data_IF_971486058982
#
_entry.id   IF_971486058982
#
_cell.length_a   1.000
_cell.length_b   1.000
_cell.length_c   1.000
_cell.angle_alpha   90.00
_cell.angle_beta   90.00
_cell.angle_gamma   90.00
#
_symmetry.space_group_name_H-M   'P 1'
#
loop_
_entity.id
_entity.type
_entity.pdbx_description
1 polymer ?
#
# COMPACT_ATOMS: atom_id res chain seq x y z
N UNK A 1 15.93 -81.43 -81.73
CA UNK A 1 14.34 -80.77 -80.61
C UNK A 1 14.00 -80.31 -81.55
N UNK A 2 12.91 -80.80 -81.74
CA UNK A 2 11.68 -80.51 -80.97
C UNK A 2 11.19 -79.46 -81.83
N UNK A 3 10.27 -79.49 -82.73
CA UNK A 3 8.13 -79.60 -82.65
C UNK A 3 7.73 -78.45 -82.53
N UNK A 4 7.25 -77.98 -83.61
CA UNK A 4 5.76 -77.69 -83.99
C UNK A 4 5.16 -76.97 -83.17
N UNK A 5 4.53 -75.93 -83.36
CA UNK A 5 2.96 -75.58 -84.04
C UNK A 5 2.74 -74.37 -83.95
N UNK A 6 2.87 -73.52 -85.07
CA UNK A 6 1.77 -73.86 -86.03
C UNK A 6 0.48 -72.50 -85.56
N UNK A 7 0.09 -71.64 -86.86
CA UNK A 7 -1.39 -70.93 -86.70
C UNK A 7 -1.44 -69.60 -86.56
N UNK A 8 -1.40 -68.51 -87.41
CA UNK A 8 -2.51 -68.04 -88.15
C UNK A 8 -3.01 -66.93 -87.55
N UNK A 9 -3.13 -65.71 -88.07
CA UNK A 9 -4.38 -64.52 -88.30
C UNK A 9 -3.84 -63.70 -89.18
N UNK A 10 -4.57 -63.78 -90.08
CA UNK A 10 -4.56 -62.85 -91.72
C UNK A 10 -5.96 -62.22 -91.19
N UNK A 11 -5.25 -60.46 -91.30
CA UNK A 11 -5.67 -59.42 -91.95
C UNK A 11 -7.39 -59.09 -91.66
N UNK A 12 -7.41 -57.48 -90.92
CA UNK A 12 -8.33 -56.60 -91.48
C UNK A 12 -9.66 -56.46 -91.83
N UNK A 13 -10.16 -55.76 -91.06
CA UNK A 13 -10.76 -54.22 -91.33
C UNK A 13 -11.03 -53.62 -90.38
N UNK A 14 -10.79 -52.03 -90.89
CA UNK A 14 -11.52 -51.14 -89.43
C UNK A 14 -13.01 -51.01 -89.62
N UNK A 15 -13.56 -50.37 -88.37
CA UNK A 15 -14.36 -49.61 -87.88
C UNK A 15 -14.61 -48.74 -86.93
N UNK A 16 -14.45 -47.38 -86.93
CA UNK A 16 -15.21 -46.34 -85.97
C UNK A 16 -16.09 -46.24 -86.37
N UNK A 17 -16.78 -45.93 -85.31
CA UNK A 17 -18.16 -45.44 -84.85
C UNK A 17 -18.94 -46.50 -84.17
N UNK A 18 -19.18 -46.50 -82.66
CA UNK A 18 -20.23 -45.53 -82.13
C UNK A 18 -20.00 -45.38 -80.53
N UNK A 19 -19.08 -44.21 -80.14
CA UNK A 19 -19.13 -43.49 -78.89
C UNK A 19 -19.96 -42.56 -78.68
N UNK A 20 -21.22 -43.66 -78.65
CA UNK A 20 -22.79 -43.11 -77.94
C UNK A 20 -22.03 -42.28 -76.46
N UNK A 21 -22.38 -41.08 -76.89
CA UNK A 21 -22.67 -40.02 -75.15
C UNK A 21 -23.45 -40.87 -74.37
N UNK A 22 -23.37 -41.30 -73.60
CA UNK A 22 -23.99 -41.97 -72.50
C UNK A 22 -24.14 -40.31 -71.42
N UNK A 23 -24.81 -39.37 -72.36
CA UNK A 23 -25.08 -38.48 -70.93
C UNK A 23 -25.14 -38.96 -69.42
N UNK A 24 -23.89 -39.01 -69.05
CA UNK A 24 -23.84 -39.56 -67.16
C UNK A 24 -24.43 -38.10 -66.25
N UNK A 25 -26.10 -39.04 -66.64
CA UNK A 25 -26.93 -37.71 -65.44
C UNK A 25 -26.25 -38.02 -64.27
N UNK A 26 -25.40 -36.80 -63.61
CA UNK A 26 -25.46 -37.05 -62.39
C UNK A 26 -26.48 -37.58 -61.41
N UNK A 27 -26.70 -38.78 -60.57
CA UNK A 27 -28.11 -38.59 -59.54
C UNK A 27 -27.54 -37.71 -57.90
N UNK A 28 -28.91 -37.31 -57.43
CA UNK A 28 -28.48 -36.57 -56.34
C UNK A 28 -27.60 -36.98 -55.46
N UNK A 29 -27.18 -38.27 -55.09
CA UNK A 29 -27.17 -38.83 -54.18
C UNK A 29 -24.76 -38.49 -54.48
N UNK A 30 -24.70 -38.71 -55.89
CA UNK A 30 -23.60 -38.41 -56.42
C UNK A 30 -22.95 -36.93 -56.45
N UNK A 31 -24.14 -35.64 -56.32
CA UNK A 31 -23.92 -34.77 -55.63
C UNK A 31 -23.50 -34.13 -54.72
N UNK A 32 -24.68 -35.19 -53.75
CA UNK A 32 -24.32 -34.83 -52.37
C UNK A 32 -22.99 -35.33 -51.77
N UNK A 33 -22.37 -36.47 -52.09
CA UNK A 33 -21.48 -37.22 -51.79
C UNK A 33 -20.46 -36.38 -52.36
N UNK A 34 -20.43 -35.56 -53.41
CA UNK A 34 -18.98 -34.85 -53.97
C UNK A 34 -18.94 -33.64 -53.36
N UNK A 35 -20.13 -33.08 -53.02
CA UNK A 35 -20.18 -32.01 -52.21
C UNK A 35 -19.80 -31.81 -50.89
N UNK A 36 -20.11 -33.68 -50.10
CA UNK A 36 -19.34 -33.66 -48.79
C UNK A 36 -18.25 -34.05 -48.96
N UNK A 37 -17.67 -34.52 -50.01
CA UNK A 37 -16.32 -34.70 -50.20
C UNK A 37 -15.22 -33.71 -49.83
N UNK A 38 -15.87 -32.88 -50.83
CA UNK A 38 -15.22 -31.46 -51.35
C UNK A 38 -15.25 -30.24 -49.86
N UNK A 39 -16.50 -29.82 -49.13
CA UNK A 39 -16.94 -29.60 -48.39
C UNK A 39 -15.51 -30.02 -47.08
N UNK A 40 -15.53 -31.19 -46.44
CA UNK A 40 -14.46 -32.07 -45.40
C UNK A 40 -12.81 -32.00 -46.23
N UNK A 41 -12.66 -32.03 -47.42
CA UNK A 41 -11.65 -31.35 -47.95
C UNK A 41 -11.09 -30.13 -47.28
N UNK A 42 -12.07 -28.91 -48.23
CA UNK A 42 -11.70 -27.81 -47.84
C UNK A 42 -11.62 -27.33 -46.49
N UNK A 43 -12.52 -28.31 -45.69
CA UNK A 43 -12.46 -27.62 -43.90
C UNK A 43 -11.09 -28.29 -43.46
N UNK A 44 -11.02 -29.88 -43.69
CA UNK A 44 -9.60 -30.01 -43.09
C UNK A 44 -8.53 -29.34 -44.20
N UNK A 45 -7.86 -28.75 -45.34
CA UNK A 45 -7.29 -28.23 -45.77
C UNK A 45 -7.48 -26.49 -44.95
N UNK A 46 -8.08 -25.53 -44.51
CA UNK A 46 -8.42 -24.88 -43.60
C UNK A 46 -7.75 -25.25 -42.81
N UNK A 47 -8.37 -26.19 -41.48
CA UNK A 47 -7.76 -26.21 -40.22
C UNK A 47 -6.04 -26.57 -40.32
N UNK A 48 -5.59 -27.25 -40.93
CA UNK A 48 -4.18 -27.35 -41.68
C UNK A 48 -3.47 -26.12 -41.60
N UNK A 49 -4.00 -25.25 -42.92
CA UNK A 49 -3.42 -23.97 -42.86
C UNK A 49 -3.41 -23.28 -41.58
N UNK A 50 -4.59 -23.37 -40.41
CA UNK A 50 -4.32 -22.87 -39.58
C UNK A 50 -3.10 -23.30 -38.01
N UNK A 51 -2.50 -24.18 -38.75
CA UNK A 51 -1.71 -24.92 -38.03
C UNK A 51 -1.80 -26.05 -37.35
N UNK A 52 -3.41 -26.76 -37.44
CA UNK A 52 -3.74 -27.92 -36.57
C UNK A 52 -4.29 -28.58 -37.42
N UNK A 53 -3.89 -30.28 -36.80
CA UNK A 53 -3.93 -31.44 -37.97
C UNK A 53 -5.21 -31.76 -38.27
N UNK A 54 -5.97 -31.29 -37.23
CA UNK A 54 -7.62 -32.07 -37.58
C UNK A 54 -8.39 -30.79 -36.88
N UNK A 55 -9.62 -31.12 -36.78
CA UNK A 55 -10.95 -30.39 -36.23
C UNK A 55 -10.66 -30.18 -34.58
N UNK A 56 -10.71 -31.84 -34.28
CA UNK A 56 -10.55 -32.11 -32.59
C UNK A 56 -9.62 -31.45 -31.61
N UNK A 57 -8.60 -31.48 -32.16
CA UNK A 57 -7.12 -30.76 -31.98
C UNK A 57 -7.07 -29.55 -32.08
N UNK A 58 -8.04 -28.62 -32.95
CA UNK A 58 -7.96 -27.09 -32.91
C UNK A 58 -8.83 -26.97 -31.96
N UNK A 59 -9.80 -27.47 -31.35
CA UNK A 59 -11.15 -27.69 -30.08
C UNK A 59 -10.71 -27.41 -28.84
N UNK A 60 -9.67 -28.75 -29.12
CA UNK A 60 -8.86 -28.97 -28.19
C UNK A 60 -7.60 -27.93 -26.88
N UNK A 61 -7.05 -27.36 -28.10
CA UNK A 61 -6.46 -26.31 -28.56
C UNK A 61 -6.83 -24.85 -27.98
N UNK A 62 -8.17 -24.95 -28.65
CA UNK A 62 -9.12 -23.28 -28.34
C UNK A 62 -9.93 -23.72 -26.49
N UNK A 63 -9.67 -25.11 -26.50
CA UNK A 63 -10.39 -25.09 -24.55
C UNK A 63 -8.96 -24.87 -24.06
N UNK A 64 -7.76 -25.47 -24.16
CA UNK A 64 -6.61 -25.05 -23.15
C UNK A 64 -6.23 -23.97 -23.03
N UNK A 65 -6.36 -23.20 -24.19
CA UNK A 65 -6.17 -21.55 -24.13
C UNK A 65 -7.16 -20.90 -23.31
N UNK A 66 -8.75 -20.61 -23.38
CA UNK A 66 -9.43 -20.44 -22.93
C UNK A 66 -9.55 -20.92 -21.12
N UNK A 67 -9.25 -21.64 -20.66
CA UNK A 67 -8.61 -22.41 -19.69
C UNK A 67 -7.60 -21.64 -19.10
N UNK A 68 -6.35 -21.61 -19.76
CA UNK A 68 -5.08 -20.71 -19.42
C UNK A 68 -5.65 -19.64 -19.40
N UNK A 69 -6.22 -18.39 -19.88
CA UNK A 69 -6.85 -17.29 -19.49
C UNK A 69 -7.69 -17.16 -18.70
N UNK A 70 -8.72 -18.12 -18.37
CA UNK A 70 -9.29 -17.75 -16.93
C UNK A 70 -8.52 -18.11 -15.73
N UNK A 71 -7.53 -18.74 -16.02
CA UNK A 71 -6.76 -19.15 -15.10
C UNK A 71 -5.95 -18.36 -14.55
N UNK A 72 -5.07 -17.57 -15.53
CA UNK A 72 -4.34 -16.38 -15.51
C UNK A 72 -4.76 -15.40 -15.07
N UNK A 73 -6.52 -15.16 -15.21
CA UNK A 73 -7.37 -13.93 -14.71
C UNK A 73 -7.33 -13.84 -13.36
N UNK A 74 -7.85 -15.75 -13.10
CA UNK A 74 -8.31 -16.19 -11.31
C UNK A 74 -6.78 -15.44 -10.63
N UNK A 75 -5.60 -15.97 -11.07
CA UNK A 75 -3.93 -16.03 -10.79
C UNK A 75 -4.24 -13.76 -10.21
N UNK A 76 -3.89 -13.48 -11.62
CA UNK A 76 -3.55 -12.05 -11.52
C UNK A 76 -4.79 -11.53 -10.65
N UNK A 77 -5.99 -11.47 -10.47
CA UNK A 77 -7.20 -11.26 -9.23
C UNK A 77 -6.56 -11.40 -8.13
N UNK A 78 -5.99 -12.62 -7.53
CA UNK A 78 -5.89 -12.87 -6.30
C UNK A 78 -4.44 -12.42 -6.06
N UNK A 79 -3.42 -12.02 -6.85
CA UNK A 79 -2.09 -11.63 -6.29
C UNK A 79 -2.59 -10.26 -6.70
N UNK A 80 -3.69 -9.00 -7.45
CA UNK A 80 -4.34 -7.72 -7.00
C UNK A 80 -4.94 -7.62 -5.51
N UNK A 81 -5.44 -8.79 -5.87
CA UNK A 81 -6.14 -8.92 -3.92
C UNK A 81 -4.97 -9.11 -2.75
N UNK A 82 -3.84 -9.72 -2.79
CA UNK A 82 -2.93 -9.87 -2.00
C UNK A 82 -2.09 -8.40 -2.03
N UNK A 83 -1.75 -7.73 -3.17
CA UNK A 83 -1.31 -6.51 -3.30
C UNK A 83 -2.06 -5.32 -2.78
N UNK A 84 -3.34 -5.55 -3.44
CA UNK A 84 -4.52 -4.31 -2.43
C UNK A 84 -3.78 -4.78 -0.74
N UNK A 85 -4.20 -5.81 -0.33
CA UNK A 85 -4.15 -6.29 1.18
C UNK A 85 -2.75 -5.67 1.96
N UNK A 86 -1.66 -6.16 0.81
CA UNK A 86 -0.41 -5.52 1.65
C UNK A 86 0.24 -3.97 1.61
N UNK A 87 -0.42 -3.40 0.49
CA UNK A 87 -0.49 -1.50 0.38
C UNK A 87 -1.32 -1.31 1.53
N UNK A 88 -2.61 -1.84 1.81
CA UNK A 88 -2.72 -1.50 2.80
C UNK A 88 -2.62 -1.64 4.39
N UNK A 89 -1.71 -2.90 4.40
CA UNK A 89 -1.06 -3.23 5.52
C UNK A 89 -0.14 -2.30 5.69
N UNK A 90 0.89 -1.87 4.70
CA UNK A 90 1.98 -1.18 4.35
C UNK A 90 1.47 0.32 5.07
N UNK A 91 -0.22 0.79 4.72
CA UNK A 91 -0.22 1.79 4.85
C UNK A 91 -0.74 2.23 6.49
N UNK A 92 -1.18 1.06 6.70
CA UNK A 92 -1.62 1.22 8.33
C UNK A 92 -0.06 0.99 9.22
N UNK A 93 0.84 0.21 8.88
CA UNK A 93 2.19 0.18 9.25
C UNK A 93 2.54 1.32 9.14
N UNK A 94 2.77 2.15 8.16
CA UNK A 94 3.68 3.66 8.05
C UNK A 94 2.49 4.86 8.65
N UNK A 95 1.20 4.55 8.91
CA UNK A 95 0.52 5.38 10.51
C UNK A 95 0.89 5.18 11.41
N UNK A 96 0.71 3.96 11.65
CA UNK A 96 1.43 3.78 13.24
C UNK A 96 2.73 4.36 13.56
N UNK A 97 3.45 3.75 12.86
CA UNK A 97 5.01 3.96 13.09
C UNK A 97 5.24 5.89 12.71
N UNK A 98 4.42 6.45 11.84
CA UNK A 98 4.63 7.88 12.53
C UNK A 98 4.17 8.16 13.49
N UNK A 99 3.31 7.43 13.91
CA UNK A 99 2.26 8.41 15.49
C UNK A 99 3.48 7.55 16.38
N UNK A 100 4.18 6.81 16.22
CA UNK A 100 4.82 6.24 17.45
C UNK A 100 6.09 7.36 17.14
N UNK A 101 6.73 7.18 15.78
CA UNK A 101 7.74 8.56 16.41
C UNK A 101 7.35 9.86 16.46
N UNK A 102 6.09 10.27 16.04
CA UNK A 102 5.52 11.47 16.60
C UNK A 102 5.48 11.83 18.33
N UNK A 103 5.18 11.01 18.98
CA UNK A 103 5.11 10.81 20.83
C UNK A 103 6.09 10.34 21.03
N UNK A 104 7.19 9.28 20.16
CA UNK A 104 8.68 9.58 20.83
C UNK A 104 9.49 10.92 21.09
N UNK A 105 9.01 11.60 20.06
CA UNK A 105 9.21 13.03 19.37
C UNK A 105 9.17 13.75 20.69
N UNK A 106 7.96 13.83 21.04
CA UNK A 106 7.19 14.74 21.97
C UNK A 106 7.43 14.73 23.47
N UNK A 107 7.50 12.91 23.99
CA UNK A 107 8.02 12.77 24.97
C UNK A 107 9.46 13.32 25.24
N UNK A 108 10.39 13.27 24.47
CA UNK A 108 11.52 13.68 24.36
C UNK A 108 12.31 15.10 24.19
N UNK A 109 11.09 15.98 23.81
CA UNK A 109 10.83 17.11 24.16
C UNK A 109 10.51 17.42 25.13
N UNK A 110 9.83 17.01 26.40
CA UNK A 110 9.46 17.48 27.27
C UNK A 110 8.07 17.91 27.06
N UNK A 111 7.28 17.26 26.33
CA UNK A 111 5.85 17.77 26.07
C UNK A 111 5.21 17.23 27.65
N UNK A 112 4.33 17.63 28.46
CA UNK A 112 3.35 16.83 28.84
C UNK A 112 2.55 15.44 28.71
N UNK A 113 2.60 14.53 29.34
CA UNK A 113 1.87 13.44 29.14
C UNK A 113 0.55 13.33 28.80
N UNK A 114 -0.13 14.56 29.26
CA UNK A 114 -1.71 15.30 29.61
C UNK A 114 -1.90 15.62 27.96
N UNK A 115 -0.80 16.15 27.20
CA UNK A 115 -0.88 16.91 26.04
C UNK A 115 -0.14 16.18 24.85
N UNK A 116 0.38 14.85 24.96
CA UNK A 116 1.13 14.68 24.06
C UNK A 116 0.50 14.43 22.60
N UNK A 117 -1.06 13.99 22.78
CA UNK A 117 -1.54 13.53 21.66
C UNK A 117 -2.12 15.23 20.97
N UNK A 118 -2.64 16.23 21.77
CA UNK A 118 -2.90 17.50 20.97
C UNK A 118 -1.48 18.26 20.50
N UNK A 119 -0.21 17.97 20.80
CA UNK A 119 0.85 18.59 20.32
C UNK A 119 1.14 17.84 19.32
N UNK A 120 1.04 16.72 19.00
CA UNK A 120 1.45 16.02 17.42
C UNK A 120 0.23 16.32 16.27
N UNK A 121 -1.02 16.74 17.16
CA UNK A 121 -2.46 16.88 15.88
C UNK A 121 -1.56 18.11 15.51
N UNK A 122 -1.43 19.33 16.69
CA UNK A 122 -1.17 20.51 16.27
C UNK A 122 0.14 20.46 14.88
N UNK A 123 1.15 19.71 15.70
CA UNK A 123 2.87 19.51 14.80
C UNK A 123 2.53 19.15 13.28
N UNK A 124 1.46 18.09 13.28
CA UNK A 124 1.13 17.83 12.15
C UNK A 124 0.73 18.32 11.17
N UNK A 125 -0.10 19.52 11.08
CA UNK A 125 -0.35 20.91 10.18
C UNK A 125 0.81 21.59 10.04
N UNK A 126 2.17 21.66 10.50
CA UNK A 126 3.07 22.59 10.29
C UNK A 126 4.01 21.74 9.95
N UNK A 127 4.47 20.29 9.91
CA UNK A 127 4.83 19.05 8.97
C UNK A 127 4.73 19.50 7.59
N UNK A 128 5.86 19.89 6.97
CA UNK A 128 6.10 20.18 5.53
C UNK A 128 7.48 19.27 4.90
N UNK A 129 7.89 19.54 3.68
CA UNK A 129 9.01 19.02 3.29
C UNK A 129 10.41 19.33 3.66
N UNK A 130 10.41 20.42 4.59
CA UNK A 130 11.43 21.17 4.98
C UNK A 130 11.36 20.97 6.49
N UNK A 131 10.16 20.69 7.46
CA UNK A 131 10.06 20.77 9.13
C UNK A 131 10.06 19.48 8.58
N UNK A 132 11.04 18.97 9.61
CA UNK A 132 10.29 17.62 10.54
C UNK A 132 9.64 17.47 11.22
N UNK A 133 8.65 16.45 11.90
CA UNK A 133 7.41 16.59 13.04
C UNK A 133 8.22 16.83 14.15
N UNK A 134 9.98 16.53 14.43
CA UNK A 134 10.71 17.11 15.88
C UNK A 134 10.24 18.85 15.70
N UNK A 135 10.75 19.68 14.61
CA UNK A 135 10.76 20.37 14.57
C UNK A 135 9.37 21.25 14.79
N UNK A 136 9.04 20.52 13.83
CA UNK A 136 6.83 20.96 14.20
C UNK A 136 7.06 21.39 15.40
N UNK A 137 6.88 20.07 16.41
CA UNK A 137 6.75 19.57 18.15
C UNK A 137 7.33 20.95 18.97
N UNK A 138 8.92 21.57 17.93
CA UNK A 138 9.52 22.92 19.45
C UNK A 138 8.57 24.04 18.69
N UNK A 139 8.20 24.12 17.45
CA UNK A 139 7.36 25.59 17.20
C UNK A 139 5.99 25.11 18.10
N UNK A 140 5.78 24.44 18.31
CA UNK A 140 4.57 24.65 18.94
C UNK A 140 4.61 24.33 20.33
N UNK A 141 5.60 24.49 20.69
CA UNK A 141 6.30 24.38 22.39
C UNK A 141 6.42 26.01 22.54
N UNK A 142 7.31 26.82 22.15
CA UNK A 142 7.95 27.84 21.39
C UNK A 142 6.31 28.59 21.92
N UNK A 143 5.24 28.29 21.10
CA UNK A 143 4.26 29.14 21.12
C UNK A 143 3.57 28.78 21.99
N UNK A 144 3.34 27.54 23.00
CA UNK A 144 2.89 27.44 23.67
C UNK A 144 3.16 26.49 24.46
N UNK A 145 4.29 27.46 25.74
CA UNK A 145 4.90 26.64 26.77
C UNK A 145 4.44 25.96 27.72
N UNK A 146 3.17 26.16 27.64
CA UNK A 146 1.88 25.54 28.64
C UNK A 146 2.08 23.80 28.42
N UNK A 147 2.46 23.55 26.70
CA UNK A 147 2.50 22.08 26.66
C UNK A 147 3.59 21.26 27.04
N UNK A 148 4.71 22.24 27.51
CA UNK A 148 6.00 21.61 28.54
C UNK A 148 5.42 20.86 29.64
N UNK A 149 6.74 20.30 30.00
CA UNK A 149 6.44 20.09 31.32
C UNK A 149 6.72 21.01 32.25
N UNK A 150 6.21 21.68 33.25
CA UNK A 150 6.23 22.60 34.24
C UNK A 150 7.44 22.29 35.14
N UNK A 151 8.46 23.03 34.72
CA UNK A 151 9.51 23.45 35.77
C UNK A 151 8.69 24.42 36.39
N UNK A 152 8.35 24.03 37.58
CA UNK A 152 7.52 24.77 38.87
C UNK A 152 7.54 26.53 38.49
N UNK A 153 6.86 27.07 37.64
CA UNK A 153 6.42 28.43 37.63
C UNK A 153 5.57 28.70 38.57
N UNK A 154 6.33 29.13 39.38
CA UNK A 154 5.55 30.17 40.85
C UNK A 154 4.64 31.24 40.04
N UNK A 155 3.68 31.55 40.17
CA UNK A 155 2.55 32.46 39.32
C UNK A 155 3.29 33.39 39.87
N UNK A 156 3.68 34.35 39.29
CA UNK A 156 4.18 35.88 39.80
C UNK A 156 2.85 36.81 39.76
N UNK A 157 1.78 36.75 40.39
CA UNK A 157 1.14 37.83 40.77
C UNK A 157 1.15 39.30 40.97
N UNK A 158 1.37 39.99 39.55
CA UNK A 158 1.61 41.38 39.47
C UNK A 158 -0.11 42.05 39.67
N UNK A 159 0.08 42.54 40.70
CA UNK A 159 -1.53 43.39 40.97
C UNK A 159 -0.93 44.79 40.70
N UNK A 160 -1.67 45.45 39.84
CA UNK A 160 -1.28 46.75 39.63
C UNK A 160 -1.81 47.46 40.69
N UNK A 161 -1.21 48.39 41.58
CA UNK A 161 -1.74 49.16 42.82
C UNK A 161 -1.10 48.79 43.82
N UNK A 162 -0.24 49.54 44.45
CA UNK A 162 0.29 49.24 45.66
C UNK A 162 1.38 48.49 46.09
N UNK A 163 2.56 48.97 45.79
CA UNK A 163 4.11 47.49 46.51
C UNK A 163 3.93 48.08 48.40
N UNK A 164 3.00 46.88 48.99
CA UNK A 164 3.01 47.07 50.58
C UNK A 164 4.09 45.32 50.36
N UNK A 165 5.58 45.85 50.25
CA UNK A 165 6.19 44.71 50.39
C UNK A 165 5.57 43.31 51.02
N UNK A 166 5.03 42.02 50.37
CA UNK A 166 4.64 40.99 50.54
C UNK A 166 5.58 39.90 49.96
N UNK A 167 6.96 39.83 50.05
CA UNK A 167 7.64 38.95 49.47
C UNK A 167 7.36 37.32 50.88
N UNK A 168 6.87 37.04 50.25
CA UNK A 168 6.37 35.55 50.74
C UNK A 168 7.64 34.59 50.68
N UNK A 169 8.31 35.24 51.67
CA UNK A 169 9.67 34.34 52.15
C UNK A 169 9.14 34.01 53.52
N UNK A 170 8.58 33.41 54.62
CA UNK A 170 8.28 33.15 55.73
C UNK A 170 8.38 34.20 57.10
N UNK A 171 7.25 34.80 56.81
CA UNK A 171 6.82 36.49 57.63
C UNK A 171 6.85 36.18 59.28
N UNK A 172 8.20 35.58 59.93
CA UNK A 172 8.83 36.11 60.70
C UNK A 172 8.78 37.87 60.95
N UNK A 173 7.49 38.03 61.40
CA UNK A 173 7.96 39.28 62.41
C UNK A 173 8.35 39.64 63.06
N UNK A 174 9.22 41.12 63.24
CA UNK A 174 10.14 41.57 64.14
C UNK A 174 9.61 41.23 65.74
N UNK A 175 8.53 41.19 66.22
CA UNK A 175 7.86 40.43 67.33
C UNK A 175 8.27 39.36 67.57
N UNK A 176 8.11 38.25 66.23
CA UNK A 176 8.66 37.05 66.71
C UNK A 176 9.72 36.31 66.56
N UNK A 177 10.84 37.50 65.51
CA UNK A 177 11.89 37.30 65.93
C UNK A 177 12.61 38.09 67.22
N UNK A 178 12.24 38.85 68.06
CA UNK A 178 12.59 38.92 69.47
C UNK A 178 12.07 38.44 70.17
N UNK A 179 11.39 37.14 70.32
CA UNK A 179 10.83 36.08 71.43
C UNK A 179 11.42 35.07 70.53
N UNK A 180 12.10 34.49 69.47
CA UNK A 180 12.97 33.39 68.96
C UNK A 180 14.22 33.57 69.86
N UNK A 181 14.25 32.31 69.80
CA UNK A 181 15.61 31.71 70.82
C UNK A 181 17.13 31.98 69.84
N UNK A 182 18.33 32.13 70.58
CA UNK A 182 19.44 32.31 69.57
C UNK A 182 19.68 31.25 68.21
N UNK A 183 19.02 29.70 68.72
CA UNK A 183 19.35 28.98 67.64
C UNK A 183 18.44 28.96 66.15
N UNK A 184 16.99 29.42 66.45
CA UNK A 184 16.13 29.90 65.92
C UNK A 184 16.60 31.20 64.87
N UNK A 185 16.99 32.18 65.42
CA UNK A 185 18.01 33.62 64.84
C UNK A 185 19.11 33.03 63.81
N UNK A 186 20.06 32.03 64.51
CA UNK A 186 21.16 31.81 63.82
C UNK A 186 20.49 30.55 62.29
N UNK A 187 19.53 29.88 62.76
CA UNK A 187 19.03 29.30 61.21
C UNK A 187 18.38 30.22 59.67
N UNK A 188 17.40 31.41 60.93
CA UNK A 188 17.17 32.12 60.04
C UNK A 188 17.66 32.89 59.27
N UNK A 189 19.14 33.24 59.87
CA UNK A 189 20.70 33.81 58.79
C UNK A 189 20.95 33.15 58.23
N UNK A 190 20.66 31.66 58.69
CA UNK A 190 21.84 30.49 57.58
C UNK A 190 20.91 30.50 55.96
N UNK A 191 19.57 30.77 56.45
CA UNK A 191 18.13 30.16 55.30
C UNK A 191 18.03 31.14 54.57
N UNK A 192 17.93 32.56 55.35
CA UNK A 192 17.62 33.95 54.90
C UNK A 192 18.05 34.93 55.70
N UNK A 193 19.60 35.26 55.16
CA UNK A 193 19.98 36.30 55.82
C UNK A 193 19.89 37.89 55.14
N UNK A 194 19.21 38.07 54.60
CA UNK A 194 18.55 39.27 54.02
C UNK A 194 16.94 39.38 54.98
N UNK A 195 16.25 38.78 55.16
CA UNK A 195 15.28 38.88 56.53
C UNK A 195 15.90 39.16 57.65
N UNK A 196 17.34 37.77 57.96
CA UNK A 196 17.54 38.04 59.37
C UNK A 196 18.12 39.60 59.58
N UNK A 197 18.96 40.18 58.50
CA UNK A 197 19.41 41.33 58.96
C UNK A 197 18.81 42.76 58.73
N UNK A 198 17.33 42.59 57.66
CA UNK A 198 15.79 43.34 58.25
C UNK A 198 15.48 43.26 59.24
N UNK A 199 15.62 42.37 60.07
CA UNK A 199 14.94 41.98 61.35
C UNK A 199 15.71 42.20 62.93
N UNK A 200 17.01 42.28 62.46
CA UNK A 200 18.12 43.15 63.11
C UNK A 200 18.24 44.54 63.43
N UNK A 201 17.85 45.05 62.46
CA UNK A 201 17.83 46.19 61.79
C UNK A 201 16.63 47.10 62.55
N UNK A 202 17.40 48.08 63.39
CA UNK A 202 16.25 49.34 64.19
C UNK A 202 15.40 49.29 63.35
#
# INVERSE_FOLDING_TARGET
MENVTNENVDQETTNLENSQSEDKTFTQDDLTRVGTKEHSKGYNKAIKELGFDDANSAQEALKAYRNWQESQKSEAEKQLEVLAAKDKELEEVLASNKALNAKLAAVSLGVNADSIDDVIALSERLVDDDTSIENAIKKVLDKYPHFGQVKDRVPKITFAGNPSADNGEGTVTKEEFSKMSYQEKLDLKLKNKNLYDQLKGN
#
